data_IF_577774509327
#
_entry.id   IF_577774509327
#
_cell.length_a   1.000
_cell.length_b   1.000
_cell.length_c   1.000
_cell.angle_alpha   90.00
_cell.angle_beta   90.00
_cell.angle_gamma   90.00
#
_symmetry.space_group_name_H-M   'P 1'
#
loop_
_entity.id
_entity.type
_entity.pdbx_description
1 polymer ?
#
# COMPACT_ATOMS: atom_id res chain seq x y z
N UNK A 1 -18.07 2.11 20.21
CA UNK A 1 -16.80 1.80 19.32
C UNK A 1 -16.88 2.55 18.21
N UNK A 2 -16.22 3.63 18.03
CA UNK A 2 -16.21 4.67 16.72
C UNK A 2 -14.50 3.66 15.82
N UNK A 3 -15.26 3.09 15.31
CA UNK A 3 -14.27 2.67 13.98
C UNK A 3 -13.85 3.64 13.26
N UNK A 4 -12.57 3.78 13.61
CA UNK A 4 -12.16 4.99 12.80
C UNK A 4 -11.44 3.96 11.71
N UNK A 5 -12.38 4.35 10.60
CA UNK A 5 -12.00 3.58 9.10
C UNK A 5 -10.92 3.94 8.95
N UNK A 6 -9.47 2.95 7.95
CA UNK A 6 -8.25 3.33 8.43
C UNK A 6 -8.14 3.38 6.78
N UNK A 7 -9.03 3.59 5.84
CA UNK A 7 -8.71 3.40 4.81
C UNK A 7 -8.83 2.49 3.81
N UNK A 8 -8.44 1.76 2.77
CA UNK A 8 -8.31 0.45 2.42
C UNK A 8 -7.11 0.51 1.92
N UNK A 9 -6.00 -0.82 2.56
CA UNK A 9 -5.05 -1.22 2.32
C UNK A 9 -4.63 -2.12 1.10
N UNK A 10 -3.68 -1.62 0.55
CA UNK A 10 -3.25 -2.51 -0.73
C UNK A 10 -1.85 -2.85 -0.77
N UNK A 11 -1.59 -4.13 -1.00
CA UNK A 11 -0.82 -5.07 -1.52
C UNK A 11 0.10 -4.66 -2.63
N UNK A 12 1.32 -5.00 -2.71
CA UNK A 12 2.14 -4.77 -3.76
C UNK A 12 2.87 -5.81 -4.40
N UNK A 13 3.16 -6.02 -5.25
CA UNK A 13 3.76 -7.12 -6.05
C UNK A 13 5.17 -7.23 -5.56
N UNK A 14 6.07 -6.14 -4.67
CA UNK A 14 7.28 -6.22 -3.96
C UNK A 14 7.25 -6.69 -3.07
N UNK A 15 6.37 -7.15 -2.11
CA UNK A 15 5.81 -7.60 -1.07
C UNK A 15 5.54 -6.70 0.08
N UNK A 16 5.81 -5.40 -0.16
CA UNK A 16 4.86 -4.57 0.35
C UNK A 16 3.37 -4.25 0.63
N UNK A 17 3.18 -3.27 1.71
CA UNK A 17 1.76 -3.19 1.54
C UNK A 17 1.89 -1.37 1.68
N UNK A 18 0.40 -0.45 1.37
CA UNK A 18 0.62 0.44 1.11
C UNK A 18 -0.80 0.93 1.65
N UNK A 19 -1.21 1.90 2.37
CA UNK A 19 -2.62 2.75 2.96
C UNK A 19 -2.69 3.10 1.71
N UNK A 20 -4.36 3.47 1.10
CA UNK A 20 -4.83 4.10 0.36
C UNK A 20 -4.36 6.03 0.34
N UNK A 21 -4.23 6.17 1.27
CA UNK A 21 -3.25 7.68 1.34
C UNK A 21 -1.20 7.36 0.68
N UNK A 22 -1.12 6.72 1.18
CA UNK A 22 0.39 6.39 0.48
C UNK A 22 0.25 6.15 -1.09
N UNK A 23 -0.50 5.52 -1.51
CA UNK A 23 -0.78 5.10 -2.98
C UNK A 23 -1.46 6.43 -3.85
N UNK A 24 -2.26 7.02 -3.50
CA UNK A 24 -2.53 8.72 -3.34
C UNK A 24 -1.37 9.37 -3.59
N UNK A 25 -0.52 9.38 -2.49
CA UNK A 25 0.34 10.55 -2.30
C UNK A 25 1.42 9.94 -3.63
N UNK A 26 2.22 8.89 -4.00
CA UNK A 26 2.52 8.44 -5.29
C UNK A 26 2.50 9.05 -5.84
N UNK A 27 1.39 8.56 -6.16
CA UNK A 27 0.46 8.82 -7.56
C UNK A 27 0.02 10.33 -7.89
N UNK A 28 -0.32 11.14 -6.94
CA UNK A 28 -0.09 12.87 -6.99
C UNK A 28 1.00 13.41 -7.12
N UNK A 29 2.33 12.88 -6.21
CA UNK A 29 3.49 13.41 -6.68
C UNK A 29 4.50 13.31 -8.04
N UNK A 30 3.90 11.99 -8.45
CA UNK A 30 4.79 11.57 -9.88
C UNK A 30 5.47 10.47 -9.45
N UNK A 31 5.85 10.33 -8.41
CA UNK A 31 7.09 9.42 -7.83
C UNK A 31 6.51 7.73 -8.47
N UNK A 32 4.94 7.63 -8.92
CA UNK A 32 4.59 6.63 -9.38
C UNK A 32 3.78 7.04 -10.66
N UNK A 33 4.05 6.12 -11.77
CA UNK A 33 3.27 6.60 -13.12
C UNK A 33 2.00 5.66 -13.17
N UNK A 34 0.83 5.79 -13.32
CA UNK A 34 -0.06 4.81 -13.62
C UNK A 34 0.24 4.13 -15.25
N UNK A 35 0.01 3.25 -15.21
CA UNK A 35 0.11 2.60 -16.81
C UNK A 35 -0.76 1.47 -17.02
N UNK A 36 -1.67 0.61 -15.64
CA UNK A 36 -2.97 -0.07 -16.28
C UNK A 36 -3.82 0.36 -15.10
N UNK A 37 -4.88 -0.14 -15.55
CA UNK A 37 -6.32 -0.02 -14.16
C UNK A 37 -7.43 -0.68 -14.13
N UNK A 38 -7.13 -2.21 -13.76
CA UNK A 38 -8.82 -3.37 -13.10
C UNK A 38 -9.26 -2.76 -12.44
N UNK A 39 -10.52 -2.85 -13.07
CA UNK A 39 -11.85 -2.69 -11.79
C UNK A 39 -12.19 -3.81 -11.02
N UNK A 40 -12.22 -4.86 -11.84
CA UNK A 40 -12.19 -6.05 -10.84
C UNK A 40 -11.86 -7.57 -11.08
N UNK A 41 -10.47 -8.00 -9.95
CA UNK A 41 -10.42 -7.28 -8.74
C UNK A 41 -9.93 -5.67 -9.10
N UNK A 42 -10.56 -4.79 -8.29
CA UNK A 42 -9.69 -3.53 -8.21
C UNK A 42 -7.72 -3.91 -7.74
N UNK A 43 -7.60 -3.35 -9.27
CA UNK A 43 -6.19 -3.32 -9.02
C UNK A 43 -5.41 -2.33 -10.22
N UNK A 44 -3.98 -2.26 -9.95
CA UNK A 44 -3.43 -0.98 -10.77
C UNK A 44 -1.87 -0.88 -11.02
N UNK A 45 -1.70 -1.24 -12.40
CA UNK A 45 -0.26 -1.03 -12.73
C UNK A 45 0.24 -0.31 -12.68
N UNK A 46 1.60 0.42 -11.92
CA UNK A 46 2.40 1.90 -11.98
C UNK A 46 3.70 1.25 -12.38
N UNK A 47 4.52 2.47 -13.23
CA UNK A 47 5.71 2.47 -13.44
C UNK A 47 6.47 3.41 -11.54
N UNK A 48 7.58 2.76 -11.02
CA UNK A 48 8.04 3.53 -10.43
C UNK A 48 8.85 4.61 -10.66
N UNK A 49 9.15 5.48 -9.64
CA UNK A 49 10.49 6.07 -9.93
C UNK A 49 11.90 5.27 -10.54
N UNK A 50 11.72 4.22 -9.74
CA UNK A 50 12.96 3.74 -10.23
C UNK A 50 12.73 2.76 -11.60
N UNK A 51 11.64 3.08 -12.54
CA UNK A 51 11.44 2.32 -13.86
C UNK A 51 10.85 0.77 -13.49
N UNK A 52 10.61 0.33 -12.49
CA UNK A 52 9.98 -0.80 -11.73
C UNK A 52 8.64 -1.14 -12.27
N UNK A 53 8.02 -2.02 -12.71
CA UNK A 53 6.98 -1.87 -12.79
C UNK A 53 6.16 -2.78 -11.48
N UNK A 54 5.59 -1.73 -10.68
CA UNK A 54 4.67 -2.36 -9.48
C UNK A 54 2.84 -2.61 -9.51
N UNK A 55 3.01 -4.05 -9.36
CA UNK A 55 0.88 -3.93 -9.44
C UNK A 55 0.40 -3.96 -7.97
N UNK A 56 -0.57 -2.99 -7.49
CA UNK A 56 -1.31 -3.00 -6.22
C UNK A 56 -2.27 -3.26 -6.65
N UNK A 57 -2.46 -4.08 -5.54
CA UNK A 57 -4.37 -4.61 -5.59
C UNK A 57 -4.43 -4.40 -4.02
N UNK A 58 -6.05 -4.03 -3.84
CA UNK A 58 -6.92 -4.19 -2.60
C UNK A 58 -6.76 -5.33 -1.85
N UNK A 59 -6.47 -5.13 -0.60
CA UNK A 59 -6.68 -6.78 0.55
C UNK A 59 -8.14 -6.74 1.34
N UNK A 60 -8.42 -7.34 1.18
CA UNK A 60 -9.33 -7.22 2.74
C UNK A 60 -9.14 -8.23 3.68
N UNK A 61 -8.53 -8.65 3.90
CA UNK A 61 -8.31 -9.35 4.98
C UNK A 61 -6.66 -9.17 5.25
N UNK A 62 -5.64 -7.83 5.58
CA UNK A 62 -4.72 -8.19 5.44
C UNK A 62 -3.43 -8.97 6.67
N UNK A 63 -2.67 -9.62 6.43
CA UNK A 63 -1.59 -10.40 7.42
C UNK A 63 -1.61 -9.87 8.74
N UNK A 64 -1.87 -10.46 10.00
CA UNK A 64 -2.16 -9.71 11.32
C UNK A 64 -0.83 -9.37 11.52
N UNK A 65 0.25 -9.34 10.91
CA UNK A 65 1.71 -8.65 11.02
C UNK A 65 1.67 -7.44 10.16
N UNK A 66 0.69 -6.83 10.10
CA UNK A 66 1.01 -5.50 9.23
C UNK A 66 -0.28 -4.77 10.36
N UNK A 67 0.54 -3.81 10.64
CA UNK A 67 -0.29 -2.56 11.59
C UNK A 67 -0.15 -1.01 10.83
N UNK A 68 -1.64 -0.25 11.14
CA UNK A 68 -1.71 0.73 10.42
C UNK A 68 -1.04 1.65 11.55
N UNK A 69 0.08 2.38 11.48
CA UNK A 69 0.21 3.61 12.47
C UNK A 69 0.19 4.80 12.27
N UNK A 70 -1.24 5.52 12.66
CA UNK A 70 -1.23 7.14 12.76
C UNK A 70 -0.25 7.62 13.48
N UNK A 71 0.08 8.83 12.53
CA UNK A 71 1.21 9.82 13.33
C UNK A 71 0.52 11.33 12.95
N UNK A 72 0.85 12.33 13.77
CA UNK A 72 0.94 13.81 12.82
C UNK A 72 1.15 13.62 11.58
N UNK A 73 2.05 12.85 10.97
CA UNK A 73 2.14 13.12 9.30
C UNK A 73 1.41 12.09 8.70
N UNK A 74 1.03 11.17 8.74
CA UNK A 74 -0.22 10.96 8.81
C UNK A 74 -0.10 9.09 8.95
N UNK A 75 -0.78 8.77 8.31
CA UNK A 75 -1.19 7.06 8.33
C UNK A 75 0.08 6.03 7.71
N UNK A 76 0.79 5.05 7.99
CA UNK A 76 1.94 4.13 7.55
C UNK A 76 1.37 2.89 7.86
N UNK A 77 1.85 1.75 6.87
CA UNK A 77 2.13 0.75 7.25
C UNK A 77 3.53 0.40 8.09
N UNK A 78 3.22 -0.41 8.91
CA UNK A 78 4.32 -1.08 9.75
C UNK A 78 4.21 -2.63 9.65
N UNK A 79 5.60 -3.46 9.37
CA UNK A 79 5.67 -4.79 9.30
C UNK A 79 6.40 -4.98 10.45
N UNK A 80 5.69 -5.90 11.52
CA UNK A 80 5.86 -6.35 12.37
C UNK A 80 6.84 -7.17 12.70
N UNK A 81 6.51 -8.33 11.70
CA UNK A 81 7.66 -9.86 11.69
C UNK A 81 8.86 -9.40 12.09
N UNK A 82 9.39 -9.69 13.02
CA UNK A 82 10.94 -9.77 14.11
C UNK A 82 11.69 -10.77 12.22
N UNK A 83 12.52 -9.66 12.05
CA UNK A 83 13.62 -10.96 10.72
C UNK A 83 14.43 -11.81 12.17
N UNK A 84 14.03 -13.06 11.05
CA UNK A 84 14.71 -14.18 11.21
C UNK A 84 16.19 -14.09 11.60
N UNK A 85 17.03 -13.78 12.70
CA UNK A 85 18.91 -13.98 12.76
C UNK A 85 19.03 -14.95 11.79
N UNK A 86 20.26 -14.57 11.35
CA UNK A 86 20.75 -14.86 10.35
C UNK A 86 21.67 -16.39 10.28
#
# INVERSE_FOLDING_TARGET
MNETSFGRVYAGSNGNYYTERQLERNLRSGCWTPCLRQRNPARRLVETREGNLLLVGVVSHPPPWIEIRISKGGARIVDTRVPLPE
#
